data_IF_417046831131
#
_entry.id   IF_417046831131
#
_cell.length_a   1.000
_cell.length_b   1.000
_cell.length_c   1.000
_cell.angle_alpha   90.00
_cell.angle_beta   90.00
_cell.angle_gamma   90.00
#
_symmetry.space_group_name_H-M   'P 1'
#
loop_
_entity.id
_entity.type
_entity.pdbx_description
1 polymer ?
#
# COMPACT_ATOMS: atom_id res chain seq x y z
N UNK A 1 16.13 -6.66 -29.53
CA UNK A 1 15.81 -5.40 -30.87
C UNK A 1 15.68 -4.03 -29.81
N UNK A 2 16.39 -2.70 -30.52
CA UNK A 2 16.08 -1.77 -29.71
C UNK A 2 14.94 -1.43 -30.60
N UNK A 3 14.10 -0.28 -29.50
CA UNK A 3 13.27 0.38 -29.86
C UNK A 3 14.08 2.36 -30.44
N UNK A 4 13.18 2.79 -31.54
CA UNK A 4 13.46 4.15 -31.78
C UNK A 4 13.79 5.33 -31.12
N UNK A 5 13.34 5.26 -29.63
CA UNK A 5 13.84 6.60 -28.68
C UNK A 5 15.00 5.55 -27.84
N UNK A 6 15.51 4.79 -27.86
CA UNK A 6 17.20 4.53 -27.40
C UNK A 6 17.12 3.71 -26.06
N UNK A 7 15.94 3.20 -25.59
CA UNK A 7 15.35 2.48 -24.60
C UNK A 7 15.94 0.99 -24.46
N UNK A 8 16.90 0.33 -23.62
CA UNK A 8 17.69 -0.85 -23.41
C UNK A 8 15.73 -2.06 -23.57
N UNK A 9 15.35 -2.62 -24.53
CA UNK A 9 14.40 -3.54 -24.25
C UNK A 9 15.56 -4.66 -23.69
N UNK A 10 15.49 -5.23 -22.04
CA UNK A 10 16.21 -6.01 -21.54
C UNK A 10 16.50 -7.64 -21.97
N UNK A 11 17.78 -7.76 -21.93
CA UNK A 11 17.78 -9.18 -22.77
C UNK A 11 16.73 -10.09 -21.82
N UNK A 12 16.00 -11.17 -22.79
CA UNK A 12 15.21 -12.59 -22.00
C UNK A 12 16.32 -13.33 -20.84
N UNK A 13 16.02 -12.52 -19.51
CA UNK A 13 16.40 -13.75 -18.49
C UNK A 13 17.17 -12.30 -17.44
N UNK A 14 17.29 -11.61 -17.87
CA UNK A 14 17.80 -10.47 -16.78
C UNK A 14 16.87 -10.41 -16.10
N UNK A 15 17.18 -10.20 -14.62
CA UNK A 15 16.07 -10.46 -13.19
C UNK A 15 16.35 -8.71 -12.95
N UNK A 16 15.61 -7.99 -13.47
CA UNK A 16 15.40 -6.49 -13.37
C UNK A 16 14.33 -6.12 -12.07
N UNK A 17 15.24 -5.90 -10.73
CA UNK A 17 14.22 -5.34 -9.51
C UNK A 17 14.08 -4.00 -10.01
N UNK A 18 12.44 -3.49 -9.94
CA UNK A 18 11.79 -1.95 -10.17
C UNK A 18 12.37 -1.36 -8.93
N UNK A 19 12.57 -1.90 -8.15
CA UNK A 19 13.77 -1.23 -6.56
C UNK A 19 14.78 -0.86 -7.19
N UNK A 20 15.52 -1.17 -7.84
CA UNK A 20 17.19 -0.36 -9.07
C UNK A 20 16.74 0.89 -9.40
N UNK A 21 15.45 1.27 -9.90
CA UNK A 21 15.12 1.97 -10.69
C UNK A 21 14.05 3.36 -10.20
N UNK A 22 13.35 2.59 -8.88
CA UNK A 22 12.37 3.62 -8.87
C UNK A 22 12.35 3.41 -7.07
N UNK A 23 12.39 4.87 -6.78
CA UNK A 23 11.94 5.38 -5.07
C UNK A 23 10.79 5.31 -4.79
N UNK A 24 10.21 4.37 -4.12
CA UNK A 24 9.13 4.22 -3.56
C UNK A 24 8.70 5.02 -1.88
N UNK A 25 8.05 6.54 -2.59
CA UNK A 25 8.45 7.72 -1.83
C UNK A 25 7.15 7.85 -0.57
N UNK A 26 6.04 6.77 -0.89
CA UNK A 26 4.93 6.63 -0.06
C UNK A 26 4.72 5.44 0.41
N UNK A 27 4.96 5.20 1.54
CA UNK A 27 4.43 3.73 2.46
C UNK A 27 3.00 3.60 1.80
N UNK A 28 3.23 2.23 1.84
CA UNK A 28 1.56 1.78 1.39
C UNK A 28 0.82 0.80 2.84
N UNK A 29 -0.21 1.46 2.78
CA UNK A 29 -0.87 1.36 4.46
C UNK A 29 -2.47 0.31 4.12
N UNK A 30 -2.21 -0.94 4.37
CA UNK A 30 -3.51 -1.39 4.05
C UNK A 30 -4.32 -1.65 5.13
N UNK A 31 -5.47 -1.89 5.25
CA UNK A 31 -6.30 -1.71 6.18
C UNK A 31 -8.09 -2.61 5.56
N UNK A 32 -8.48 -2.76 6.64
CA UNK A 32 -9.91 -3.40 6.31
C UNK A 32 -10.56 -1.98 6.69
N UNK A 33 -11.59 -1.32 5.17
CA UNK A 33 -12.19 -0.50 4.86
C UNK A 33 -13.21 0.01 6.28
N UNK A 34 -13.94 -1.59 6.57
CA UNK A 34 -14.81 -1.42 7.64
C UNK A 34 -14.70 -1.69 8.94
N UNK A 35 -13.32 -2.29 9.40
CA UNK A 35 -12.80 -1.71 10.87
C UNK A 35 -12.85 -0.26 10.99
N UNK A 36 -13.39 0.84 11.79
CA UNK A 36 -13.06 1.85 12.21
C UNK A 36 -11.89 2.36 13.02
N UNK A 37 -11.46 0.60 13.68
CA UNK A 37 -10.26 1.30 14.81
C UNK A 37 -8.62 1.18 13.46
N UNK A 38 -8.63 0.40 12.87
CA UNK A 38 -7.73 0.50 11.95
C UNK A 38 -7.97 2.22 10.75
N UNK A 39 -8.60 2.53 10.25
CA UNK A 39 -9.08 3.49 9.96
C UNK A 39 -8.48 4.58 10.41
N UNK A 40 -8.77 4.59 12.35
CA UNK A 40 -8.62 6.03 13.03
C UNK A 40 -7.41 5.39 13.25
N UNK A 41 -6.48 4.38 13.16
CA UNK A 41 -5.10 4.65 13.92
C UNK A 41 -4.43 4.73 12.04
N UNK A 42 -4.94 4.38 11.13
CA UNK A 42 -3.96 4.78 9.72
C UNK A 42 -4.39 6.06 9.60
N UNK A 43 -5.31 7.13 9.77
CA UNK A 43 -5.54 8.03 9.73
C UNK A 43 -4.77 9.43 10.44
N UNK A 44 -4.73 8.42 11.72
CA UNK A 44 -3.82 9.16 12.78
C UNK A 44 -2.46 9.15 12.81
N UNK A 45 -1.66 8.33 12.44
CA UNK A 45 -0.41 7.59 12.34
C UNK A 45 0.04 8.01 10.81
N UNK A 46 -0.30 8.38 9.96
CA UNK A 46 -0.06 8.34 8.42
C UNK A 46 -0.32 9.72 7.50
N UNK A 47 0.09 10.66 7.68
CA UNK A 47 -0.40 12.06 6.95
C UNK A 47 -0.50 11.35 4.93
N UNK A 48 -1.35 12.02 4.12
CA UNK A 48 -1.50 11.41 2.89
C UNK A 48 0.17 11.98 1.94
N UNK A 49 0.82 12.64 2.32
CA UNK A 49 2.33 13.50 1.06
C UNK A 49 2.73 12.09 1.84
N UNK A 50 2.68 11.10 3.09
CA UNK A 50 3.77 10.69 3.57
C UNK A 50 3.20 8.59 2.98
N UNK A 51 2.03 7.92 2.99
CA UNK A 51 1.61 6.99 2.59
C UNK A 51 -0.11 7.17 2.02
N UNK A 52 -0.04 5.98 1.30
CA UNK A 52 -1.31 5.79 -0.01
C UNK A 52 -2.13 4.96 1.31
N UNK A 53 -3.00 4.97 1.85
CA UNK A 53 -4.12 4.43 2.43
C UNK A 53 -5.10 3.43 1.68
N UNK A 54 -4.71 1.98 1.91
CA UNK A 54 -5.35 1.21 0.67
C UNK A 54 -6.28 0.29 1.61
N UNK A 55 -7.38 0.08 0.80
CA UNK A 55 -8.70 -0.71 1.55
C UNK A 55 -8.55 -2.09 0.92
N UNK A 56 -8.68 -2.99 2.11
CA UNK A 56 -8.14 -4.46 1.24
C UNK A 56 -10.45 -4.89 1.55
N UNK A 57 -11.04 -4.02 1.84
CA UNK A 57 -12.49 -4.65 2.01
C UNK A 57 -13.12 -3.01 2.42
N UNK A 58 -14.08 -3.10 2.64
CA UNK A 58 -15.49 -1.89 3.00
C UNK A 58 -15.33 -0.69 1.81
N UNK A 59 -16.27 0.17 1.33
CA UNK A 59 -16.26 1.10 0.56
C UNK A 59 -15.42 2.72 0.50
N UNK A 60 -14.05 2.70 -0.08
CA UNK A 60 -13.53 4.30 0.31
C UNK A 60 -14.42 5.37 0.10
N UNK A 61 -15.71 5.26 -0.75
CA UNK A 61 -16.42 6.46 -1.18
C UNK A 61 -17.31 6.97 -0.41
N UNK A 62 -17.53 6.80 0.92
CA UNK A 62 -18.11 7.30 2.39
C UNK A 62 -17.39 7.83 2.89
N UNK A 63 -15.81 7.51 2.91
CA UNK A 63 -14.81 8.24 3.21
C UNK A 63 -13.91 9.04 2.71
N UNK A 64 -13.91 9.27 1.93
CA UNK A 64 -12.87 9.99 0.67
C UNK A 64 -14.24 11.80 1.08
N UNK A 65 -15.37 11.57 1.18
CA UNK A 65 -15.67 12.70 0.90
C UNK A 65 -15.61 12.99 2.17
N UNK A 66 -15.46 12.96 3.81
CA UNK A 66 -15.23 13.59 5.13
C UNK A 66 -13.60 13.78 5.20
N UNK A 67 -12.60 13.32 4.52
CA UNK A 67 -11.76 13.86 5.01
C UNK A 67 -10.47 14.28 4.14
N UNK A 68 -11.25 14.91 2.83
CA UNK A 68 -10.31 15.19 1.90
C UNK A 68 -8.67 14.94 1.82
N UNK A 69 -8.87 13.64 1.27
CA UNK A 69 -7.62 13.20 1.40
C UNK A 69 -7.79 11.51 0.47
N UNK A 70 -6.79 11.32 -0.37
CA UNK A 70 -7.04 10.28 -0.98
C UNK A 70 -7.02 8.72 -0.37
N UNK A 71 -8.17 7.74 -0.82
CA UNK A 71 -8.04 6.59 -0.46
C UNK A 71 -7.95 5.34 -1.45
N UNK A 72 -7.77 4.70 -1.51
CA UNK A 72 -7.16 3.59 -2.28
C UNK A 72 -7.75 1.81 -2.34
N UNK A 73 -8.07 1.41 -3.08
CA UNK A 73 -8.66 -0.02 -3.03
C UNK A 73 -7.91 -0.65 -3.74
N UNK A 74 -7.60 -2.13 -2.90
CA UNK A 74 -6.82 -3.62 -3.18
C UNK A 74 -8.02 -3.96 -3.97
N UNK A 75 -8.20 -3.52 -5.55
CA UNK A 75 -9.02 -4.04 -6.41
C UNK A 75 -8.95 -5.96 -6.80
N UNK A 76 -9.74 -7.05 -6.14
CA UNK A 76 -9.45 -7.96 -6.49
C UNK A 76 -8.28 -8.66 -5.54
N UNK A 77 -8.18 -8.07 -4.43
CA UNK A 77 -6.92 -8.38 -3.84
C UNK A 77 -5.42 -8.91 -4.51
N UNK A 78 -4.99 -7.80 -5.24
CA UNK A 78 -4.02 -8.11 -6.73
C UNK A 78 -3.15 -7.61 -5.29
N UNK A 79 -2.58 -6.54 -4.52
CA UNK A 79 -1.33 -6.41 -4.05
C UNK A 79 -0.91 -6.81 -2.74
N UNK A 80 -2.86 -7.02 -1.92
CA UNK A 80 -2.14 -8.14 -0.92
C UNK A 80 -1.84 -9.59 -0.92
N UNK A 81 -2.38 -9.97 -2.23
CA UNK A 81 -1.89 -11.24 -3.02
C UNK A 81 -0.36 -11.19 -3.39
N UNK A 82 -0.17 -9.98 -4.09
CA UNK A 82 1.43 -9.89 -4.19
C UNK A 82 2.31 -9.65 -2.97
N UNK A 83 1.86 -9.41 -2.19
CA UNK A 83 3.16 -9.01 -0.92
C UNK A 83 2.43 -10.14 0.36
N UNK A 84 2.17 -11.05 0.02
CA UNK A 84 1.45 -11.98 0.84
C UNK A 84 1.42 -11.82 2.26
N UNK A 85 0.21 -10.44 1.80
CA UNK A 85 -0.73 -10.43 3.28
C UNK A 85 -1.67 -10.82 3.78
N UNK A 86 -1.66 -11.49 5.06
CA UNK A 86 -2.67 -12.31 5.36
C UNK A 86 -3.15 -11.79 6.25
N UNK A 87 -2.92 -10.50 7.20
CA UNK A 87 -3.86 -9.69 8.27
C UNK A 87 -3.95 -8.48 7.74
N UNK A 88 -4.66 -7.87 8.44
CA UNK A 88 -4.80 -6.40 8.60
C UNK A 88 -4.83 -5.68 9.88
N UNK A 89 -4.56 -4.20 10.22
CA UNK A 89 -3.78 -3.85 9.33
C UNK A 89 -1.89 -3.92 8.93
N UNK A 90 -1.83 -3.80 7.87
CA UNK A 90 -0.18 -4.24 7.35
C UNK A 90 -0.12 -2.76 6.86
N UNK A 91 1.74 -2.59 6.65
CA UNK A 91 2.48 -1.75 6.32
C UNK A 91 3.31 -2.11 5.45
N UNK A 92 3.62 -1.46 4.13
CA UNK A 92 4.88 -1.97 2.83
C UNK A 92 4.80 -0.61 2.77
N UNK A 93 6.66 -1.27 3.17
CA UNK A 93 7.89 0.43 3.23
C UNK A 93 9.08 -0.50 2.46
N UNK A 94 9.89 0.29 1.34
CA UNK A 94 10.99 0.06 0.96
C UNK A 94 11.91 -0.33 1.83
N UNK A 95 13.01 -1.27 1.76
CA UNK A 95 13.69 -1.59 3.12
C UNK A 95 15.13 -2.06 1.79
N UNK A 96 16.07 -1.26 1.36
CA UNK A 96 16.31 -1.20 0.54
C UNK A 96 16.67 -1.61 -0.91
N UNK A 97 16.78 -2.61 -1.67
CA UNK A 97 15.91 -3.73 -2.59
C UNK A 97 14.97 -4.30 -2.10
N UNK A 98 14.66 -4.45 -0.93
CA UNK A 98 13.56 -5.44 -0.62
C UNK A 98 12.25 -4.29 -0.11
N UNK A 99 11.09 -5.21 -0.13
CA UNK A 99 10.01 -4.34 0.51
C UNK A 99 9.77 -5.35 1.63
N UNK A 100 9.27 -4.56 3.01
CA UNK A 100 9.04 -5.11 4.28
C UNK A 100 7.64 -5.05 4.36
N UNK A 101 7.37 -5.80 5.14
CA UNK A 101 5.69 -6.26 5.06
C UNK A 101 5.47 -6.16 6.65
N UNK A 102 4.90 -5.35 7.18
CA UNK A 102 4.71 -5.69 8.45
C UNK A 102 2.91 -5.51 9.17
N UNK A 103 3.09 -6.66 9.29
CA UNK A 103 1.06 -7.16 9.92
C UNK A 103 1.23 -6.65 11.35
N UNK A 104 -0.12 -6.26 11.99
CA UNK A 104 -0.11 -5.22 13.24
C UNK A 104 -1.18 -5.77 13.79
N UNK A 105 -1.39 -5.98 15.25
CA UNK A 105 -2.25 -6.35 15.88
C UNK A 105 -2.64 -4.81 16.57
N UNK A 106 -4.17 -4.32 16.06
CA UNK A 106 -4.52 -2.78 16.45
C UNK A 106 -5.35 -3.34 18.24
N UNK A 107 -5.39 -3.05 19.33
CA UNK A 107 -6.11 -3.49 19.89
C UNK A 107 -7.63 -2.64 19.85
N UNK A 108 -8.65 -3.03 19.70
CA UNK A 108 -10.02 -2.10 19.25
C UNK A 108 -10.02 -1.38 20.63
N UNK A 109 -9.88 0.21 20.07
CA UNK A 109 -10.61 1.22 20.79
C UNK A 109 -12.01 0.94 21.23
N UNK A 110 -11.55 1.05 22.86
CA UNK A 110 -13.13 0.93 23.89
C UNK A 110 -13.71 2.39 23.33
N UNK A 111 -14.90 1.65 22.85
CA UNK A 111 -15.86 2.88 22.75
C UNK A 111 -16.32 3.40 24.11
N UNK A 112 -15.96 5.11 23.71
CA UNK A 112 -16.17 5.76 24.94
C UNK A 112 -17.51 6.59 24.93
#
# INVERSE_FOLDING_TARGET
>A
MRDQKGNLIAAAGQKINPLDFVAVRQDLVFIDGDNAAELAWATARYADLKAKIIFVNGSPIEQMTAKKRRFYFDQEGKLTGTFGIEHTPAVVTQAGKAMRISEMVIKPGSPG
#
